data_IF_445925769744
#
_entry.id   IF_445925769744
#
_cell.length_a   1.000
_cell.length_b   1.000
_cell.length_c   1.000
_cell.angle_alpha   90.00
_cell.angle_beta   90.00
_cell.angle_gamma   90.00
#
_symmetry.space_group_name_H-M   'P 1'
#
loop_
_entity.id
_entity.type
_entity.pdbx_description
1 polymer ?
#
# COMPACT_ATOMS: atom_id res chain seq x y z
N UNK A 1 15.85 16.25 15.47
CA UNK A 1 14.39 16.70 16.48
C UNK A 1 15.28 17.95 17.44
N UNK A 2 16.08 19.09 17.14
CA UNK A 2 16.47 20.11 17.66
C UNK A 2 15.61 21.54 16.79
N UNK A 3 15.41 21.62 18.32
CA UNK A 3 14.46 22.81 18.41
C UNK A 3 14.92 24.44 17.52
N UNK A 4 16.33 24.41 17.30
CA UNK A 4 17.37 25.04 16.49
C UNK A 4 17.24 24.36 15.02
N UNK A 5 16.78 23.64 14.45
CA UNK A 5 17.28 23.29 13.18
C UNK A 5 15.86 23.42 12.30
N UNK A 6 16.45 24.51 11.57
CA UNK A 6 14.93 24.70 10.99
C UNK A 6 14.59 23.60 9.76
N UNK A 7 15.55 22.50 9.70
CA UNK A 7 15.25 21.67 8.30
C UNK A 7 14.19 20.59 8.78
N UNK A 8 13.77 20.65 10.74
CA UNK A 8 13.06 19.54 10.90
C UNK A 8 11.26 20.33 10.52
N UNK A 9 11.11 21.48 10.46
CA UNK A 9 10.07 21.98 10.03
C UNK A 9 9.94 21.38 8.62
N UNK A 10 10.94 21.78 7.53
CA UNK A 10 10.93 20.98 6.06
C UNK A 10 10.59 19.96 5.84
N UNK A 11 11.34 18.88 6.60
CA UNK A 11 11.04 17.58 7.03
C UNK A 11 9.41 17.27 7.48
N UNK A 12 8.48 17.94 8.29
CA UNK A 12 7.08 17.27 8.40
C UNK A 12 6.52 18.11 7.21
N UNK A 13 6.99 19.10 6.24
CA UNK A 13 6.02 19.70 5.53
C UNK A 13 6.33 18.81 4.40
N UNK A 14 7.53 18.28 4.21
CA UNK A 14 7.43 16.71 3.08
C UNK A 14 7.09 15.85 3.50
N UNK A 15 7.47 15.15 4.58
CA UNK A 15 6.45 14.33 5.06
C UNK A 15 4.86 13.92 4.69
N UNK A 16 3.82 15.31 4.83
CA UNK A 16 2.85 15.85 4.64
C UNK A 16 2.85 15.55 2.88
N UNK A 17 3.83 15.99 2.28
CA UNK A 17 3.21 16.46 0.91
C UNK A 17 4.06 14.87 0.35
N UNK A 18 4.69 14.45 0.37
CA UNK A 18 5.62 13.15 -0.05
C UNK A 18 4.54 11.90 0.35
N UNK A 19 4.16 11.66 1.50
CA UNK A 19 4.12 10.65 2.20
C UNK A 19 2.42 10.49 2.70
N UNK A 20 2.13 11.55 2.73
CA UNK A 20 0.73 11.84 3.21
C UNK A 20 -0.28 12.30 1.63
N UNK A 21 0.62 12.72 0.85
CA UNK A 21 -0.24 12.64 -0.91
C UNK A 21 0.07 11.65 -1.57
N UNK A 22 1.60 11.26 -1.67
CA UNK A 22 1.74 10.33 -2.24
C UNK A 22 0.68 8.90 -2.53
N UNK A 23 0.35 8.04 -1.05
CA UNK A 23 -0.17 7.04 -1.22
C UNK A 23 -1.68 7.11 -1.84
N UNK A 24 -2.39 8.21 -1.58
CA UNK A 24 -3.39 8.62 -2.49
C UNK A 24 -3.14 9.04 -3.82
N UNK A 25 -2.43 8.67 -4.74
CA UNK A 25 -1.85 9.40 -5.53
C UNK A 25 -1.35 7.87 -6.67
N UNK A 26 -1.13 7.08 -5.13
CA UNK A 26 -0.18 5.53 -5.83
C UNK A 26 -1.71 4.42 -5.73
N UNK A 27 -2.71 4.66 -5.14
CA UNK A 27 -4.38 4.22 -4.70
C UNK A 27 -4.86 5.03 -5.85
N UNK A 28 -4.86 6.11 -6.32
CA UNK A 28 -5.66 6.37 -7.35
C UNK A 28 -5.12 5.89 -8.73
N UNK A 29 -3.63 5.40 -8.98
CA UNK A 29 -3.06 4.77 -9.75
C UNK A 29 -3.28 3.68 -10.24
N UNK A 30 -3.46 3.26 -8.82
CA UNK A 30 -3.37 1.20 -9.21
C UNK A 30 -5.38 1.11 -9.40
N UNK A 31 -6.40 1.80 -8.76
CA UNK A 31 -7.63 1.91 -8.91
C UNK A 31 -7.37 2.08 -10.77
N UNK A 32 -7.25 2.89 -10.92
CA UNK A 32 -7.53 3.53 -12.45
C UNK A 32 -6.95 1.43 -13.50
N UNK A 33 -5.53 1.65 -13.07
CA UNK A 33 -5.03 0.60 -14.05
C UNK A 33 -5.62 -0.64 -13.90
N UNK A 34 -5.79 -1.08 -12.80
CA UNK A 34 -6.52 -2.31 -12.45
C UNK A 34 -8.10 -2.34 -13.37
N UNK A 35 -8.50 -1.09 -13.11
CA UNK A 35 -9.92 -1.00 -13.23
C UNK A 35 -10.49 -0.92 -15.40
N UNK A 36 -9.46 -0.27 -15.90
CA UNK A 36 -9.27 -0.27 -17.40
C UNK A 36 -8.44 -1.55 -17.46
N UNK A 37 -7.43 -2.36 -16.97
CA UNK A 37 -7.24 -3.55 -17.56
C UNK A 37 -8.29 -4.51 -17.76
N UNK A 38 -9.13 -4.37 -16.53
CA UNK A 38 -10.31 -5.75 -16.19
C UNK A 38 -11.34 -5.43 -17.35
N UNK A 39 -11.43 -3.82 -17.56
CA UNK A 39 -12.77 -3.47 -18.82
C UNK A 39 -11.91 -4.15 -20.05
N UNK A 40 -11.40 -3.76 -20.07
CA UNK A 40 -10.64 -3.80 -21.46
C UNK A 40 -10.46 -4.95 -22.03
N UNK A 41 -10.28 -6.15 -20.60
CA UNK A 41 -10.03 -7.85 -21.09
C UNK A 41 -11.62 -8.02 -21.02
N UNK A 42 -12.81 -7.84 -20.43
CA UNK A 42 -13.87 -8.35 -20.53
C UNK A 42 -14.48 -7.91 -21.90
N UNK A 43 -13.95 -6.79 -22.65
CA UNK A 43 -14.21 -6.48 -23.98
C UNK A 43 -13.84 -6.87 -24.89
N UNK A 44 -12.73 -7.89 -24.59
CA UNK A 44 -11.59 -8.00 -25.66
C UNK A 44 -11.80 -9.95 -25.44
N UNK A 45 -11.56 -9.97 -24.04
CA UNK A 45 -12.07 -11.90 -23.82
C UNK A 45 -13.24 -12.48 -24.46
N UNK A 46 -14.38 -11.82 -23.95
CA UNK A 46 -15.74 -12.19 -24.46
C UNK A 46 -16.05 -11.74 -25.55
N UNK A 47 -16.69 -12.70 -26.38
CA UNK A 47 -17.17 -12.31 -27.91
C UNK A 47 -18.09 -13.49 -28.14
N UNK A 48 -18.64 -13.37 -29.48
CA UNK A 48 -19.65 -14.12 -30.26
C UNK A 48 -18.91 -15.46 -30.05
N UNK A 49 -17.37 -15.88 -30.25
CA UNK A 49 -17.11 -17.26 -30.38
C UNK A 49 -16.97 -17.96 -29.11
N UNK A 50 -16.76 -17.17 -27.79
CA UNK A 50 -16.63 -17.39 -26.62
C UNK A 50 -18.28 -17.66 -25.70
N UNK A 51 -18.99 -16.83 -25.75
CA UNK A 51 -20.25 -17.07 -25.06
C UNK A 51 -21.57 -16.72 -26.06
N UNK A 52 -21.37 -17.18 -27.54
CA UNK A 52 -22.57 -17.32 -27.96
C UNK A 52 -23.30 -15.86 -28.59
N UNK A 53 -24.36 -15.50 -28.92
CA UNK A 53 -25.27 -15.05 -29.18
C UNK A 53 -25.35 -13.50 -28.34
N UNK A 54 -25.79 -13.94 -26.55
CA UNK A 54 -25.74 -13.11 -25.78
C UNK A 54 -24.34 -12.59 -25.32
N UNK A 55 -23.05 -12.31 -25.52
CA UNK A 55 -21.79 -11.90 -24.99
C UNK A 55 -22.02 -10.50 -24.54
N UNK A 56 -22.56 -9.66 -25.41
CA UNK A 56 -22.38 -7.96 -24.79
C UNK A 56 -23.71 -8.00 -23.50
N UNK A 57 -24.76 -8.87 -23.16
CA UNK A 57 -25.40 -8.96 -21.94
C UNK A 57 -23.99 -9.13 -20.86
N UNK A 58 -23.56 -10.27 -21.07
CA UNK A 58 -22.56 -10.65 -20.05
C UNK A 58 -21.41 -10.27 -19.87
N UNK A 59 -20.80 -9.09 -20.84
CA UNK A 59 -20.13 -8.22 -20.99
C UNK A 59 -20.51 -7.14 -19.84
N UNK A 60 -22.15 -6.41 -20.16
CA UNK A 60 -22.53 -5.63 -19.55
C UNK A 60 -22.87 -6.13 -17.79
N UNK A 61 -23.24 -7.49 -17.66
CA UNK A 61 -23.47 -7.65 -16.24
C UNK A 61 -22.39 -8.08 -15.59
N UNK A 62 -20.97 -7.99 -16.28
CA UNK A 62 -19.66 -8.61 -15.22
C UNK A 62 -18.94 -7.00 -15.26
N UNK A 63 -19.25 -5.77 -16.27
CA UNK A 63 -19.16 -4.99 -16.18
C UNK A 63 -19.67 -4.17 -15.02
N UNK A 64 -20.89 -4.25 -14.75
CA UNK A 64 -21.91 -3.50 -13.72
C UNK A 64 -21.36 -4.76 -12.44
N UNK A 65 -20.82 -5.56 -12.40
CA UNK A 65 -20.74 -6.11 -11.02
C UNK A 65 -19.37 -5.84 -11.20
N UNK A 66 -18.23 -5.40 -11.86
CA UNK A 66 -17.12 -4.89 -11.44
C UNK A 66 -17.18 -3.75 -10.52
N UNK A 67 -17.96 -2.95 -11.04
CA UNK A 67 -17.95 -1.47 -10.95
C UNK A 67 -18.90 -1.83 -9.35
N UNK A 68 -19.74 -2.91 -9.18
CA UNK A 68 -20.63 -2.37 -7.92
C UNK A 68 -19.49 -3.27 -6.85
N UNK A 69 -18.57 -4.13 -6.95
CA UNK A 69 -17.42 -4.19 -6.42
C UNK A 69 -16.38 -3.32 -6.00
N UNK A 70 -16.33 -1.86 -6.61
CA UNK A 70 -15.60 -1.17 -6.11
C UNK A 70 -16.37 -0.21 -5.24
N UNK A 71 -17.88 0.06 -5.54
CA UNK A 71 -18.67 0.78 -4.09
C UNK A 71 -18.68 -0.39 -2.95
N UNK A 72 -18.52 -1.37 -2.74
CA UNK A 72 -18.64 -2.19 -1.70
C UNK A 72 -17.26 -2.10 -1.25
N UNK A 73 -15.89 -1.89 -1.82
CA UNK A 73 -14.81 -1.69 -1.43
C UNK A 73 -14.53 -0.39 -0.65
N UNK A 74 -15.63 0.59 -0.93
CA UNK A 74 -15.54 2.01 -0.07
C UNK A 74 -16.41 1.58 0.97
N UNK A 75 -17.59 1.10 1.14
CA UNK A 75 -18.53 0.80 1.94
C UNK A 75 -17.47 -0.32 3.16
N UNK A 76 -17.28 -1.23 2.89
CA UNK A 76 -16.48 -2.12 3.88
C UNK A 76 -15.39 -1.18 4.76
N UNK A 77 -14.81 -0.79 3.96
CA UNK A 77 -13.90 0.40 4.53
C UNK A 77 -14.20 1.57 5.45
N UNK A 78 -15.30 2.38 5.44
CA UNK A 78 -15.90 3.09 6.18
C UNK A 78 -16.59 2.17 7.41
N UNK A 79 -17.17 0.96 7.30
CA UNK A 79 -17.90 0.04 8.06
C UNK A 79 -16.67 -0.41 9.04
N UNK A 80 -15.67 -1.02 8.19
CA UNK A 80 -14.70 -1.48 9.27
C UNK A 80 -13.60 -0.59 10.40
N UNK A 81 -13.93 0.99 9.54
CA UNK A 81 -13.26 2.04 10.43
C UNK A 81 -14.01 2.21 11.63
N UNK A 82 -15.65 2.25 11.77
CA UNK A 82 -16.72 2.20 12.78
C UNK A 82 -16.40 1.25 13.61
N UNK A 83 -16.29 -0.03 13.19
CA UNK A 83 -16.36 -1.17 13.96
C UNK A 83 -14.64 -1.34 14.52
N UNK A 84 -13.77 -1.37 13.93
CA UNK A 84 -12.68 -1.08 14.86
C UNK A 84 -12.48 -0.11 15.38
N UNK A 85 -12.79 1.49 15.31
CA UNK A 85 -12.99 2.49 16.46
C UNK A 85 -13.82 2.06 17.77
N UNK A 86 -14.78 1.85 17.54
CA UNK A 86 -15.81 1.36 18.43
C UNK A 86 -15.04 0.27 19.64
N UNK A 87 -14.49 -0.72 19.00
CA UNK A 87 -13.41 -1.65 19.50
C UNK A 87 -12.46 -1.44 20.00
N UNK A 88 -11.36 -0.48 19.64
CA UNK A 88 -10.59 -0.18 20.51
C UNK A 88 -10.98 1.02 21.12
N UNK A 89 -12.03 1.72 21.10
CA UNK A 89 -12.28 2.58 22.37
C UNK A 89 -12.33 2.01 23.83
N UNK A 90 -13.62 0.89 23.31
CA UNK A 90 -13.79 -0.09 24.28
C UNK A 90 -12.50 -0.62 25.30
N UNK A 91 -11.51 -0.78 24.37
CA UNK A 91 -9.97 -1.98 24.82
C UNK A 91 -9.55 -1.01 25.48
N UNK A 92 -8.99 0.42 24.60
CA UNK A 92 -8.08 0.83 25.06
C UNK A 92 -8.80 2.85 26.09
N UNK A 93 -9.68 2.97 25.74
CA UNK A 93 -10.44 4.54 26.27
C UNK A 93 -10.15 4.90 27.67
N UNK A 94 -9.89 3.48 28.63
CA UNK A 94 -9.76 3.80 29.94
C UNK A 94 -8.04 3.51 30.41
N UNK A 95 -7.34 2.94 29.68
CA UNK A 95 -6.38 1.55 29.81
C UNK A 95 -4.98 3.00 29.71
N UNK A 96 -3.73 2.45 30.70
CA UNK A 96 -3.16 3.34 31.16
C UNK A 96 -1.67 3.37 30.40
N UNK A 97 -1.56 2.03 29.19
CA UNK A 97 -0.85 1.52 28.25
C UNK A 97 -1.32 1.32 27.37
N UNK A 98 -0.88 1.27 25.58
CA UNK A 98 -1.80 0.95 25.01
C UNK A 98 -0.93 0.32 23.56
N UNK A 99 -0.81 -0.70 23.08
CA UNK A 99 -0.28 -0.76 21.79
C UNK A 99 -0.95 -0.25 20.32
N UNK A 100 0.07 0.68 20.50
CA UNK A 100 -0.45 1.81 18.54
C UNK A 100 -0.39 0.85 17.35
N UNK A 101 0.40 -0.53 17.58
CA UNK A 101 0.19 -1.28 15.78
C UNK A 101 -1.50 -2.34 16.75
N UNK A 102 -1.76 -2.83 17.42
CA UNK A 102 -2.72 -3.57 17.34
C UNK A 102 -4.26 -2.61 16.81
N UNK A 103 -4.88 -1.69 16.68
CA UNK A 103 -5.71 -0.85 16.10
C UNK A 103 -5.68 -1.15 14.96
N UNK A 104 -4.53 -1.05 14.39
CA UNK A 104 -4.36 -0.99 13.00
C UNK A 104 -4.14 -2.05 12.34
N UNK A 105 -3.61 -3.74 13.50
CA UNK A 105 -3.36 -4.63 12.52
C UNK A 105 -5.31 -5.24 12.69
N UNK A 106 -6.24 -4.63 13.53
CA UNK A 106 -7.38 -5.04 13.85
C UNK A 106 -7.97 -4.69 12.89
N UNK A 107 -7.80 -3.17 12.22
CA UNK A 107 -8.54 -2.68 11.41
C UNK A 107 -8.20 -3.37 9.79
N UNK A 108 -7.37 -3.39 9.32
CA UNK A 108 -6.80 -4.73 8.12
C UNK A 108 -7.51 -6.09 8.40
N UNK A 109 -7.25 -6.45 9.06
CA UNK A 109 -7.99 -7.98 9.39
C UNK A 109 -9.85 -7.70 8.84
N UNK A 110 -10.24 -6.82 10.12
CA UNK A 110 -11.80 -6.81 9.82
C UNK A 110 -12.12 -6.14 8.71
N UNK A 111 -11.67 -5.23 7.68
CA UNK A 111 -11.94 -4.76 6.59
C UNK A 111 -11.72 -5.67 5.38
N UNK A 112 -10.80 -6.38 5.96
CA UNK A 112 -10.61 -7.83 4.86
C UNK A 112 -11.47 -9.21 4.79
N UNK A 113 -12.30 -8.95 6.28
CA UNK A 113 -13.12 -9.71 6.28
C UNK A 113 -14.54 -9.37 5.95
N UNK A 114 -14.99 -8.38 6.41
CA UNK A 114 -16.23 -7.74 6.08
C UNK A 114 -16.08 -7.50 4.49
N UNK A 115 -14.76 -6.77 3.83
CA UNK A 115 -14.98 -7.24 2.16
C UNK A 115 -15.00 -8.15 1.93
N UNK A 116 -15.00 -9.39 2.39
CA UNK A 116 -14.95 -10.82 1.85
C UNK A 116 -16.48 -11.01 1.90
N UNK A 117 -17.39 -10.92 2.83
CA UNK A 117 -18.43 -11.68 3.08
C UNK A 117 -19.20 -10.63 2.26
N UNK A 118 -18.98 -9.40 1.89
CA UNK A 118 -19.78 -8.00 1.05
C UNK A 118 -19.65 -8.85 -0.72
N UNK A 119 -18.26 -9.14 -0.58
CA UNK A 119 -18.08 -9.56 -2.14
C UNK A 119 -18.77 -10.84 -1.97
N UNK A 120 -18.64 -11.92 -1.53
CA UNK A 120 -20.07 -13.14 -1.58
C UNK A 120 -21.47 -12.36 -2.04
N UNK A 121 -22.41 -12.01 -1.13
CA UNK A 121 -23.19 -11.46 -0.72
C UNK A 121 -23.53 -10.89 -2.28
N UNK A 122 -22.47 -9.58 -2.88
CA UNK A 122 -22.75 -8.95 -3.71
C UNK A 122 -23.02 -10.23 -4.97
N UNK A 123 -22.60 -10.39 -5.31
CA UNK A 123 -21.81 -11.73 -6.45
C UNK A 123 -22.99 -12.38 -6.51
N UNK A 124 -23.43 -12.86 -5.33
CA UNK A 124 -24.96 -14.01 -5.39
C UNK A 124 -26.02 -13.13 -6.18
N UNK A 125 -26.44 -11.52 -5.19
CA UNK A 125 -27.20 -11.18 -5.83
C UNK A 125 -27.30 -10.80 -7.27
N UNK A 126 -25.91 -10.13 -8.12
CA UNK A 126 -25.77 -9.22 -8.68
C UNK A 126 -25.35 -10.61 -10.74
N UNK A 127 -24.49 -11.68 -10.14
CA UNK A 127 -24.24 -12.99 -11.08
C UNK A 127 -24.93 -14.06 -10.24
N UNK A 128 -26.47 -14.33 -10.13
CA UNK A 128 -26.50 -15.38 -9.28
C UNK A 128 -26.66 -16.92 -10.20
N UNK A 129 -26.64 -16.32 -11.78
CA UNK A 129 -26.52 -17.84 -12.52
C UNK A 129 -26.06 -17.31 -13.82
N UNK A 130 -24.72 -16.59 -14.24
CA UNK A 130 -23.87 -16.26 -15.31
C UNK A 130 -23.88 -16.62 -16.37
N UNK A 131 -24.49 -17.09 -17.36
CA UNK A 131 -24.29 -17.62 -18.69
C UNK A 131 -24.91 -19.26 -18.24
N UNK A 132 -25.88 -19.18 -17.63
CA UNK A 132 -26.15 -20.29 -17.06
C UNK A 132 -26.10 -21.60 -16.08
N UNK A 133 -24.75 -21.03 -15.77
CA UNK A 133 -23.82 -21.66 -14.81
C UNK A 133 -24.30 -20.99 -13.34
N UNK A 134 -24.50 -21.37 -12.20
CA UNK A 134 -25.10 -20.88 -11.26
C UNK A 134 -23.78 -20.81 -10.18
N UNK A 135 -22.53 -22.00 -10.68
CA UNK A 135 -21.76 -21.69 -9.24
C UNK A 135 -20.85 -20.30 -9.80
N UNK A 136 -20.50 -20.03 -10.68
CA UNK A 136 -19.44 -18.99 -11.40
C UNK A 136 -19.58 -17.63 -10.41
N UNK A 137 -20.70 -16.86 -9.51
CA UNK A 137 -20.36 -16.29 -8.04
C UNK A 137 -19.85 -16.53 -7.37
N UNK A 138 -20.04 -17.76 -6.52
CA UNK A 138 -19.09 -17.96 -5.86
C UNK A 138 -17.40 -18.05 -6.33
N UNK A 139 -17.27 -19.00 -7.64
CA UNK A 139 -15.83 -18.61 -7.67
C UNK A 139 -15.04 -17.53 -8.33
N UNK A 140 -15.81 -16.88 -8.94
CA UNK A 140 -15.19 -15.03 -8.97
C UNK A 140 -15.12 -14.62 -7.85
N UNK A 141 -15.91 -14.93 -6.70
CA UNK A 141 -16.07 -13.72 -5.15
C UNK A 141 -14.80 -14.59 -4.77
N UNK A 142 -14.27 -15.99 -4.56
CA UNK A 142 -12.98 -16.67 -4.41
C UNK A 142 -11.88 -16.17 -4.78
N UNK A 143 -11.85 -16.10 -6.21
CA UNK A 143 -10.39 -15.25 -6.74
C UNK A 143 -10.30 -14.16 -6.38
N UNK A 144 -11.90 -12.98 -6.18
CA UNK A 144 -11.38 -11.52 -5.32
C UNK A 144 -10.85 -11.98 -3.95
N UNK A 145 -11.37 -12.68 -3.51
CA UNK A 145 -10.68 -13.20 -1.84
C UNK A 145 -9.16 -13.46 -1.85
N UNK A 146 -8.70 -14.59 -2.95
CA UNK A 146 -7.33 -14.61 -2.92
C UNK A 146 -6.71 -13.25 -3.32
N UNK A 147 -6.81 -11.95 -3.52
CA UNK A 147 -6.51 -10.85 -3.79
C UNK A 147 -6.70 -10.07 -2.22
N UNK A 148 -8.09 -10.26 -1.32
CA UNK A 148 -8.27 -9.51 0.01
C UNK A 148 -7.64 -10.44 0.89
N UNK A 149 -7.22 -11.62 0.67
CA UNK A 149 -6.37 -12.12 1.33
C UNK A 149 -4.74 -11.96 1.86
N UNK A 150 -4.71 -11.89 0.76
CA UNK A 150 -2.97 -11.16 0.13
C UNK A 150 -3.02 -9.54 0.40
N UNK A 151 -3.96 -8.89 0.54
CA UNK A 151 -3.78 -7.25 0.76
C UNK A 151 -3.94 -7.76 2.57
N UNK A 152 -4.66 -8.50 3.56
CA UNK A 152 -3.87 -8.71 4.58
C UNK A 152 -3.19 -9.76 5.44
N UNK A 153 -2.88 -10.61 4.77
CA UNK A 153 -1.48 -11.13 4.86
C UNK A 153 0.05 -10.36 4.15
N UNK A 154 -0.11 -9.60 3.38
CA UNK A 154 1.36 -9.08 3.36
C UNK A 154 1.67 -8.17 4.16
N UNK A 155 0.99 -7.23 4.67
CA UNK A 155 1.35 -6.35 6.28
C UNK A 155 1.88 -7.33 7.11
N UNK A 156 1.21 -8.73 7.58
CA UNK A 156 1.89 -9.19 8.47
C UNK A 156 2.82 -9.86 8.02
N UNK A 157 3.64 -10.52 7.10
CA UNK A 157 4.69 -10.61 5.97
C UNK A 157 5.84 -9.86 6.24
N UNK A 158 5.59 -8.08 6.08
CA UNK A 158 6.19 -7.15 6.17
C UNK A 158 6.09 -6.68 7.53
N UNK A 159 5.73 -6.93 7.91
CA UNK A 159 6.21 -6.54 9.56
C UNK A 159 7.11 -7.31 10.29
N UNK A 160 6.97 -8.34 10.16
CA UNK A 160 8.52 -9.15 10.17
C UNK A 160 9.66 -8.49 10.27
N UNK A 161 9.64 -7.52 8.72
CA UNK A 161 11.02 -6.84 8.95
C UNK A 161 10.85 -5.47 9.13
N UNK A 162 9.58 -4.78 9.37
CA UNK A 162 9.86 -3.31 9.92
C UNK A 162 9.06 -3.33 11.08
N UNK A 163 8.24 -4.03 11.96
CA UNK A 163 7.87 -3.89 13.41
C UNK A 163 8.91 -3.53 14.61
N UNK A 164 8.78 -2.55 14.95
CA UNK A 164 9.33 -2.01 16.39
C UNK A 164 9.98 -2.93 17.26
N UNK A 165 9.36 -4.39 17.47
CA UNK A 165 9.36 -5.31 17.91
C UNK A 165 10.13 -6.53 17.52
N UNK A 166 9.96 -6.38 15.95
CA UNK A 166 10.80 -7.15 15.15
C UNK A 166 12.52 -7.68 15.59
N UNK A 167 12.71 -8.98 15.10
CA UNK A 167 14.54 -9.05 15.18
C UNK A 167 15.08 -8.30 14.16
N UNK A 168 14.66 -8.28 12.79
CA UNK A 168 15.29 -7.70 12.10
C UNK A 168 15.74 -6.08 12.55
N UNK A 169 14.71 -5.41 12.86
CA UNK A 169 14.16 -4.01 13.53
C UNK A 169 15.59 -3.91 14.16
N UNK A 170 16.05 -4.87 15.28
CA UNK A 170 16.91 -4.86 16.49
C UNK A 170 18.40 -5.03 15.63
N UNK A 171 18.62 -5.93 14.97
CA UNK A 171 19.59 -5.65 13.78
C UNK A 171 19.94 -4.59 13.23
N UNK A 172 19.08 -3.57 12.80
CA UNK A 172 19.30 -2.89 11.64
C UNK A 172 19.61 -1.47 12.83
N UNK A 173 19.52 -1.47 13.98
CA UNK A 173 19.29 -0.78 15.54
C UNK A 173 20.90 -0.65 15.40
N UNK A 174 21.10 -1.97 15.76
CA UNK A 174 22.46 -2.64 16.44
C UNK A 174 23.42 -2.43 15.52
N UNK A 175 23.23 -2.64 14.01
CA UNK A 175 24.37 -2.43 13.10
C UNK A 175 24.24 -1.08 12.83
N UNK A 176 23.09 -0.35 13.06
CA UNK A 176 23.68 1.52 12.75
C UNK A 176 24.19 1.96 13.92
N UNK A 177 24.50 1.52 15.08
CA UNK A 177 24.89 2.09 16.94
C UNK A 177 26.85 1.00 16.44
N UNK A 178 27.22 0.55 15.95
CA UNK A 178 28.10 -0.43 15.63
C UNK A 178 28.60 0.28 14.11
N UNK A 179 28.46 0.53 13.25
CA UNK A 179 28.74 0.81 12.42
C UNK A 179 28.41 1.97 11.63
N UNK A 180 27.45 2.54 12.30
CA UNK A 180 26.70 4.16 11.52
C UNK A 180 26.33 3.83 10.29
N UNK A 181 26.17 4.80 9.41
CA UNK A 181 24.98 5.12 8.61
C UNK A 181 25.47 4.19 7.43
N UNK A 182 26.84 3.38 7.15
CA UNK A 182 27.07 2.32 6.74
C UNK A 182 26.07 1.19 6.50
N UNK A 183 26.64 0.29 7.93
CA UNK A 183 25.86 -0.67 8.13
C UNK A 183 24.28 -0.99 8.43
N UNK A 184 23.81 0.36 8.74
CA UNK A 184 22.57 1.30 8.52
C UNK A 184 22.26 0.78 7.65
N UNK A 185 22.23 1.07 6.48
CA UNK A 185 21.63 1.13 4.83
C UNK A 185 22.42 -0.07 4.73
N UNK A 186 22.94 -1.44 4.29
CA UNK A 186 23.65 -2.74 4.46
C UNK A 186 22.17 -3.27 5.25
N UNK A 187 22.32 -3.34 6.14
CA UNK A 187 21.09 -4.04 6.95
C UNK A 187 19.91 -3.81 6.83
N UNK A 188 19.38 -2.02 6.22
CA UNK A 188 18.23 -2.03 5.59
C UNK A 188 18.29 -2.84 4.30
N UNK A 189 18.85 -3.03 3.66
CA UNK A 189 18.94 -3.60 1.71
C UNK A 189 18.73 -5.23 2.23
N UNK A 190 19.02 -5.48 3.29
CA UNK A 190 19.51 -7.14 3.74
C UNK A 190 17.93 -7.66 3.83
N UNK A 191 17.14 -6.58 4.80
CA UNK A 191 15.80 -6.60 5.61
C UNK A 191 14.69 -6.45 4.13
N UNK A 192 14.98 -5.33 3.32
CA UNK A 192 14.23 -5.37 2.24
C UNK A 192 13.95 -6.49 0.93
N UNK A 193 15.79 -7.05 0.94
CA UNK A 193 15.22 -8.47 0.13
C UNK A 193 14.90 -9.31 0.05
N UNK A 194 14.77 -9.78 1.61
CA UNK A 194 14.04 -10.95 2.25
C UNK A 194 12.54 -10.36 2.29
N UNK A 195 12.54 -9.17 2.71
CA UNK A 195 11.01 -9.07 2.76
C UNK A 195 10.22 -9.15 1.07
N UNK A 196 10.62 -8.51 0.23
CA UNK A 196 10.41 -8.74 -0.86
C UNK A 196 10.57 -10.19 -1.86
N UNK A 197 11.40 -10.68 -1.32
CA UNK A 197 11.09 -12.64 -1.65
C UNK A 197 9.77 -12.96 -0.69
N UNK A 198 9.58 -12.99 0.18
CA UNK A 198 8.57 -13.71 0.97
C UNK A 198 7.10 -13.40 0.41
N UNK A 199 7.24 -12.17 -0.04
CA UNK A 199 6.22 -11.05 -0.65
C UNK A 199 5.54 -11.37 -2.02
N UNK A 200 7.13 -12.04 -2.61
CA UNK A 200 6.73 -12.42 -4.33
C UNK A 200 6.37 -13.88 -3.95
N UNK A 201 6.85 -14.70 -3.36
CA UNK A 201 6.12 -16.03 -3.05
C UNK A 201 4.77 -16.18 -2.36
N UNK A 202 4.56 -15.14 -1.51
CA UNK A 202 2.91 -15.09 -1.35
C UNK A 202 1.82 -15.01 -2.37
N UNK A 203 2.42 -13.68 -2.90
CA UNK A 203 1.71 -13.28 -4.55
C UNK A 203 1.41 -14.31 -5.34
N UNK A 204 2.77 -15.30 -5.35
CA UNK A 204 2.46 -16.32 -6.67
C UNK A 204 1.90 -17.62 -6.38
N UNK A 205 1.68 -17.70 -4.82
CA UNK A 205 0.76 -18.80 -4.04
C UNK A 205 -0.58 -18.34 -4.25
N UNK A 206 -1.35 -17.26 -4.10
CA UNK A 206 -2.70 -17.03 -4.04
C UNK A 206 -3.07 -16.75 -5.74
N UNK A 207 -1.81 -16.06 -6.56
CA UNK A 207 -2.16 -15.74 -7.40
C UNK A 207 -2.53 -17.63 -8.37
N UNK A 208 -1.26 -18.59 -8.12
CA UNK A 208 -1.73 -19.78 -8.32
C UNK A 208 -3.53 -20.56 -7.89
N UNK A 209 -4.02 -20.52 -6.70
CA UNK A 209 -5.03 -20.39 -6.18
C UNK A 209 -5.92 -20.26 -7.06
N UNK A 210 -6.03 -19.05 -7.55
CA UNK A 210 -6.91 -18.32 -8.38
C UNK A 210 -6.80 -18.85 -10.10
N UNK A 211 -5.55 -19.65 -10.20
CA UNK A 211 -5.54 -19.98 -11.34
C UNK A 211 -6.25 -21.45 -11.63
N UNK A 212 -6.01 -21.81 -10.28
CA UNK A 212 -6.69 -22.91 -10.32
C UNK A 212 -8.53 -22.85 -10.37
N UNK A 213 -8.84 -22.25 -9.48
CA UNK A 213 -10.43 -21.53 -9.52
C UNK A 213 -10.49 -21.09 -10.81
N UNK A 214 -9.79 -20.56 -11.83
CA UNK A 214 -10.29 -20.11 -12.93
C UNK A 214 -10.81 -21.55 -14.15
N UNK A 215 -9.90 -22.43 -13.80
CA UNK A 215 -10.08 -23.51 -14.63
C UNK A 215 -11.00 -24.15 -14.32
N UNK A 216 -11.88 -23.89 -13.59
CA UNK A 216 -13.45 -24.65 -12.97
C UNK A 216 -14.54 -23.71 -13.82
N UNK A 217 -14.55 -23.60 -15.21
CA UNK A 217 -15.85 -23.05 -16.01
C UNK A 217 -16.01 -21.69 -16.58
N UNK A 218 -14.75 -21.13 -16.37
CA UNK A 218 -14.15 -19.73 -16.91
C UNK A 218 -14.07 -20.36 -18.33
N UNK A 219 -13.71 -21.04 -18.49
CA UNK A 219 -12.97 -21.09 -20.13
C UNK A 219 -14.34 -20.96 -21.17
N UNK A 220 -15.59 -21.32 -20.62
CA UNK A 220 -16.40 -21.49 -21.47
C UNK A 220 -17.32 -19.67 -21.67
N UNK A 221 -16.98 -18.65 -20.58
CA UNK A 221 -17.18 -17.67 -21.08
C UNK A 221 -16.52 -16.73 -21.85
N UNK A 222 -14.92 -17.26 -21.29
CA UNK A 222 -13.75 -16.28 -22.17
C UNK A 222 -12.20 -17.09 -22.58
N UNK A 223 -12.09 -15.84 -23.07
CA UNK A 223 -10.30 -16.41 -23.64
C UNK A 223 -9.44 -16.10 -22.56
N UNK A 224 -8.57 -17.09 -22.33
CA UNK A 224 -7.71 -16.73 -21.44
C UNK A 224 -8.07 -16.60 -19.56
N UNK A 225 -8.84 -17.41 -19.61
CA UNK A 225 -9.62 -17.06 -17.95
C UNK A 225 -8.65 -17.17 -16.70
N UNK A 226 -7.25 -17.53 -16.66
CA UNK A 226 -6.21 -17.12 -15.81
C UNK A 226 -5.84 -15.95 -15.55
N UNK A 227 -6.05 -15.03 -16.81
CA UNK A 227 -5.18 -13.28 -16.79
C UNK A 227 -6.25 -12.75 -16.79
N UNK A 228 -7.97 -13.11 -16.93
CA UNK A 228 -9.18 -12.18 -15.76
C UNK A 228 -8.99 -12.76 -14.40
N UNK A 229 -8.96 -13.92 -14.21
CA UNK A 229 -8.42 -14.61 -12.38
C UNK A 229 -7.18 -13.80 -11.80
N UNK A 230 -6.26 -13.52 -12.78
CA UNK A 230 -5.51 -13.05 -11.79
C UNK A 230 -5.43 -10.82 -11.75
N UNK A 231 -6.13 -10.40 -12.84
CA UNK A 231 -6.91 -9.09 -12.63
C UNK A 231 -7.70 -9.36 -11.44
N UNK A 232 -8.48 -10.01 -11.37
CA UNK A 232 -9.67 -10.29 -10.53
C UNK A 232 -8.77 -10.38 -9.16
N UNK A 233 -7.70 -11.25 -8.73
CA UNK A 233 -6.78 -10.98 -7.59
C UNK A 233 -6.16 -9.73 -7.98
N UNK A 234 -5.58 -8.82 -8.45
CA UNK A 234 -5.25 -7.33 -8.44
C UNK A 234 -6.25 -6.55 -7.41
N UNK A 235 -7.51 -7.08 -8.11
CA UNK A 235 -8.83 -6.26 -7.86
C UNK A 235 -9.34 -6.59 -6.19
N UNK A 236 -8.58 -7.60 -5.83
CA UNK A 236 -8.75 -7.66 -4.49
C UNK A 236 -8.30 -7.73 -3.75
N UNK A 237 -6.70 -7.10 -4.25
CA UNK A 237 -5.62 -6.30 -3.06
C UNK A 237 -6.24 -4.70 -2.61
N UNK A 238 -7.45 -4.24 -3.76
CA UNK A 238 -7.86 -3.26 -3.49
C UNK A 238 -9.56 -3.38 -2.87
N UNK A 239 -9.43 -4.13 -2.32
CA UNK A 239 -10.27 -4.54 -1.74
C UNK A 239 -10.73 -3.77 -0.23
N UNK A 240 -9.82 -3.66 -0.07
CA UNK A 240 -9.10 -2.70 1.59
C UNK A 240 -8.56 -1.24 1.26
N UNK A 241 -8.41 -0.80 -0.22
CA UNK A 241 -7.36 0.10 -1.05
C UNK A 241 -7.87 1.49 0.02
N UNK A 242 -8.96 2.19 0.33
CA UNK A 242 -8.78 3.29 0.97
C UNK A 242 -8.54 2.99 2.46
N UNK A 243 -8.37 1.59 3.27
CA UNK A 243 -7.78 1.51 4.52
C UNK A 243 -6.46 1.25 4.44
N UNK A 244 -5.95 0.99 3.34
CA UNK A 244 -4.16 1.12 3.01
C UNK A 244 -4.18 2.11 2.90
N UNK A 245 -4.34 2.99 2.24
CA UNK A 245 -4.11 4.22 2.00
C UNK A 245 -3.62 4.88 3.61
N UNK A 246 -4.80 4.71 4.27
CA UNK A 246 -5.41 5.53 5.50
C UNK A 246 -3.77 5.13 6.50
N UNK A 247 -3.91 4.04 6.03
CA UNK A 247 -2.86 3.35 7.56
C UNK A 247 -1.25 3.87 6.99
N UNK A 248 -1.22 4.10 5.63
CA UNK A 248 0.28 4.48 4.90
C UNK A 248 0.28 5.65 5.29
N UNK A 249 -0.93 6.70 5.34
CA UNK A 249 -0.99 7.86 5.62
C UNK A 249 -0.87 8.71 7.31
N UNK A 250 -0.89 7.44 7.98
CA UNK A 250 -1.02 7.63 9.27
C UNK A 250 0.58 7.82 9.94
N UNK A 251 1.71 7.00 9.07
CA UNK A 251 2.87 7.32 9.40
C UNK A 251 3.16 8.85 9.63
N UNK A 252 2.83 9.68 8.70
CA UNK A 252 3.62 10.73 8.66
C UNK A 252 2.64 11.82 9.57
N UNK A 253 1.63 11.40 9.88
CA UNK A 253 0.60 11.74 10.69
C UNK A 253 1.70 11.70 12.12
N UNK A 254 1.81 10.58 12.41
CA UNK A 254 2.04 10.05 14.05
C UNK A 254 4.13 11.23 14.44
N UNK A 255 4.51 10.78 12.59
CA UNK A 255 5.99 11.45 12.70
C UNK A 255 5.82 12.95 13.19
N UNK A 256 4.74 13.78 12.48
CA UNK A 256 4.17 14.90 12.61
C UNK A 256 4.08 15.36 13.98
N UNK A 257 3.64 14.70 14.67
CA UNK A 257 2.99 15.06 15.89
C UNK A 257 4.18 14.48 17.05
N UNK A 258 4.74 13.82 16.86
CA UNK A 258 6.08 13.34 17.62
C UNK A 258 6.89 15.11 17.32
N UNK A 259 7.30 15.53 15.98
CA UNK A 259 7.85 16.41 15.71
C UNK A 259 8.05 18.24 16.23
N UNK A 260 6.32 18.01 16.30
CA UNK A 260 5.62 19.19 16.71
C UNK A 260 5.92 19.29 18.15
N UNK A 261 6.08 18.35 19.08
CA UNK A 261 5.92 18.61 20.43
C UNK A 261 7.58 18.32 20.96
N UNK A 262 8.68 17.48 20.28
CA UNK A 262 9.42 18.32 20.75
C UNK A 262 10.17 19.82 20.31
N UNK A 263 9.20 20.65 18.96
CA UNK A 263 10.03 21.26 18.69
C UNK A 263 8.95 22.47 19.51
N UNK A 264 8.18 21.87 20.20
CA UNK A 264 7.11 23.28 21.09
C UNK A 264 7.70 23.30 22.06
N UNK A 265 8.90 22.71 22.82
CA UNK A 265 9.55 22.67 24.22
C UNK A 265 8.36 23.13 25.20
N UNK A 266 7.43 22.28 25.09
CA UNK A 266 5.85 23.29 25.67
C UNK A 266 6.35 22.97 27.53
N UNK A 267 7.09 21.65 27.59
CA UNK A 267 7.25 21.53 29.04
C UNK A 267 8.21 22.52 29.48
N UNK A 268 8.50 23.69 29.03
CA UNK A 268 9.41 24.22 29.74
C UNK A 268 8.75 25.94 29.81
N UNK A 269 7.49 25.53 29.17
CA UNK A 269 6.69 27.32 29.60
C UNK A 269 6.41 27.17 30.91
N UNK A 270 6.86 28.08 31.97
CA UNK A 270 6.26 28.34 33.34
C UNK A 270 4.83 28.18 33.22
N UNK A 271 4.41 27.74 34.24
CA UNK A 271 2.86 26.95 34.58
C UNK A 271 1.96 26.27 33.76
N UNK A 272 2.70 26.05 32.81
CA UNK A 272 1.61 25.46 31.24
C UNK A 272 0.86 23.89 32.06
N UNK A 273 1.53 23.77 33.31
CA UNK A 273 0.49 22.35 33.38
C UNK A 273 -0.81 23.12 34.15
N UNK A 274 -0.70 24.08 34.85
CA UNK A 274 -1.71 24.46 35.13
C UNK A 274 -2.25 25.12 33.99
N UNK A 275 -2.32 25.67 32.93
CA UNK A 275 -3.39 26.37 31.97
C UNK A 275 -3.92 24.96 31.24
N UNK A 276 -3.07 24.22 30.99
CA UNK A 276 -3.86 22.47 30.02
C UNK A 276 -5.02 22.58 31.41
N UNK A 277 -4.44 22.29 32.75
CA UNK A 277 -5.66 21.43 33.46
C UNK A 277 -6.92 22.34 33.58
N UNK A 278 -6.56 24.01 33.43
CA UNK A 278 -7.67 24.63 33.64
C UNK A 278 -8.32 25.10 32.06
N UNK A 279 -7.74 24.58 30.69
CA UNK A 279 -8.47 24.85 29.65
C UNK A 279 -8.74 23.58 29.20
N UNK A 280 -8.03 22.06 29.69
CA UNK A 280 -8.66 20.59 28.79
C UNK A 280 -9.18 19.93 30.30
N UNK A 281 -9.07 19.76 31.22
CA UNK A 281 -9.73 19.31 32.56
C UNK A 281 -8.78 18.31 33.17
N UNK A 282 -7.73 18.47 32.18
CA UNK A 282 -6.59 16.97 32.68
C UNK A 282 -5.62 17.53 33.39
N UNK A 283 -4.56 16.63 34.25
CA UNK A 283 -3.31 16.99 34.64
C UNK A 283 -1.89 16.40 33.08
N UNK A 284 -1.32 17.39 32.69
CA UNK A 284 -0.48 17.25 32.01
C UNK A 284 0.60 16.59 32.66
N UNK A 285 1.27 15.06 31.92
CA UNK A 285 2.22 14.11 31.90
C UNK A 285 3.07 14.10 30.73
N UNK A 286 4.01 14.72 30.62
CA UNK A 286 4.67 15.44 29.19
C UNK A 286 5.59 13.99 29.15
N UNK A 287 6.09 13.40 30.40
CA UNK A 287 7.14 12.42 29.92
C UNK A 287 6.62 11.18 29.75
N UNK A 288 5.04 10.68 29.93
CA UNK A 288 4.81 10.09 29.26
C UNK A 288 3.81 10.03 27.87
N UNK A 289 3.79 11.47 27.57
CA UNK A 289 3.09 11.84 26.43
C UNK A 289 4.04 12.01 25.44
N UNK A 290 5.49 12.06 25.64
CA UNK A 290 6.68 11.79 24.46
C UNK A 290 6.80 10.26 24.64
N UNK A 291 6.66 9.28 25.45
CA UNK A 291 6.69 8.05 25.67
C UNK A 291 5.79 7.57 24.67
N UNK A 292 4.12 8.04 24.92
CA UNK A 292 3.51 7.32 23.61
C UNK A 292 3.13 8.43 22.36
N UNK A 293 4.15 9.08 22.23
CA UNK A 293 4.31 10.01 20.95
C UNK A 293 5.28 9.13 20.21
N UNK A 294 6.70 8.63 20.75
CA UNK A 294 7.28 7.83 20.55
C UNK A 294 6.95 6.15 19.87
N UNK A 295 6.19 5.86 20.44
CA UNK A 295 5.58 4.46 20.25
C UNK A 295 4.64 4.45 19.54
N UNK A 296 4.06 5.32 19.06
CA UNK A 296 2.53 5.84 18.29
C UNK A 296 3.55 6.16 17.13
N UNK A 297 4.41 6.99 16.75
CA UNK A 297 5.32 6.69 15.58
C UNK A 297 5.89 5.62 15.11
N UNK A 298 6.82 5.10 16.00
CA UNK A 298 7.02 3.48 15.78
C UNK A 298 6.22 2.77 14.93
N UNK A 299 4.51 2.88 15.46
CA UNK A 299 3.58 2.05 15.04
C UNK A 299 3.45 2.88 13.21
N UNK A 300 3.17 4.19 13.23
CA UNK A 300 3.03 4.67 12.47
C UNK A 300 3.56 4.46 10.95
N UNK A 301 5.22 4.53 11.15
CA UNK A 301 6.39 3.88 10.94
C UNK A 301 5.91 2.83 10.16
N UNK A 302 6.08 1.47 11.07
CA UNK A 302 5.12 0.14 11.10
C UNK A 302 4.64 0.03 9.90
N UNK A 303 3.30 0.78 9.36
CA UNK A 303 2.49 0.20 8.87
C UNK A 303 2.65 1.22 7.26
N UNK A 304 3.53 2.58 7.36
CA UNK A 304 3.79 2.76 6.13
C UNK A 304 4.50 2.05 5.22
N UNK A 305 5.50 1.54 5.97
CA UNK A 305 6.33 0.57 5.76
C UNK A 305 5.37 -1.21 5.29
N UNK A 306 4.46 -1.32 5.43
CA UNK A 306 3.41 -2.39 4.74
C UNK A 306 2.12 -2.18 3.93
N UNK A 307 2.09 -0.71 3.80
CA UNK A 307 1.22 -0.40 2.70
C UNK A 307 1.67 -0.42 0.85
N UNK A 308 2.59 0.60 1.26
CA UNK A 308 3.45 0.17 -0.22
C UNK A 308 3.38 -0.75 -1.19
N UNK A 309 3.94 -2.04 -0.64
CA UNK A 309 4.38 -3.51 -0.83
C UNK A 309 2.77 -3.92 -1.54
N UNK A 310 1.47 -3.39 -0.78
CA UNK A 310 0.14 -4.21 -1.19
C UNK A 310 -0.27 -3.15 -2.51
N UNK A 311 0.17 -2.20 -2.52
CA UNK A 311 -0.06 -1.04 -3.76
C UNK A 311 0.31 -1.40 -4.61
N UNK A 312 1.85 -1.24 -4.27
CA UNK A 312 2.68 -1.44 -5.73
C UNK A 312 2.52 -3.26 -6.20
N UNK A 313 2.18 -4.18 -5.00
CA UNK A 313 1.78 -5.60 -5.83
C UNK A 313 0.56 -5.77 -6.13
N UNK A 314 -0.32 -4.84 -5.82
CA UNK A 314 -1.49 -4.47 -7.05
C UNK A 314 -1.12 -4.05 -8.30
N UNK A 315 -0.49 -2.97 -8.47
CA UNK A 315 -0.22 -2.60 -9.89
C UNK A 315 0.51 -3.54 -10.91
N UNK A 316 1.51 -4.13 -10.49
CA UNK A 316 2.07 -5.47 -10.47
C UNK A 316 0.97 -6.28 -11.36
N UNK A 317 0.47 -7.24 -10.50
CA UNK A 317 -0.26 -7.71 -11.06
C UNK A 317 -1.67 -7.66 -11.92
N UNK A 318 -2.05 -6.22 -11.88
CA UNK A 318 -3.08 -5.71 -12.75
C UNK A 318 -2.35 -5.32 -13.78
N UNK A 319 -0.83 -4.93 -14.21
CA UNK A 319 -0.17 -4.89 -15.18
C UNK A 319 -0.41 -6.10 -16.19
N UNK A 320 -0.03 -7.46 -15.45
CA UNK A 320 0.24 -8.50 -16.72
C UNK A 320 -1.33 -8.35 -16.67
N UNK A 321 -2.53 -8.37 -16.66
CA UNK A 321 -3.76 -7.98 -17.30
C UNK A 321 -3.78 -7.20 -18.64
N UNK A 322 -3.07 -6.16 -18.13
CA UNK A 322 -3.17 -5.52 -19.12
C UNK A 322 -2.72 -5.63 -20.23
N UNK A 323 -1.50 -5.99 -20.36
CA UNK A 323 -0.39 -6.60 -21.33
C UNK A 323 -1.35 -7.51 -22.00
N UNK A 324 -1.99 -8.31 -21.01
CA UNK A 324 -2.32 -9.79 -22.17
C UNK A 324 -3.55 -9.08 -22.90
N UNK A 325 -4.65 -7.85 -22.53
CA UNK A 325 -5.41 -7.01 -23.24
C UNK A 325 -5.01 -6.82 -24.24
N UNK A 326 -3.37 -5.95 -24.60
CA UNK A 326 -2.90 -5.40 -25.38
C UNK A 326 -2.50 -6.73 -26.39
N UNK A 327 -1.88 -7.50 -25.89
CA UNK A 327 -1.97 -8.91 -27.04
C UNK A 327 -3.24 -9.10 -27.52
N UNK A 328 -4.01 -9.18 -26.65
CA UNK A 328 -5.47 -9.28 -27.43
C UNK A 328 -5.94 -8.63 -28.68
N UNK A 329 -5.88 -7.42 -28.63
CA UNK A 329 -5.84 -6.50 -29.18
C UNK A 329 -5.05 -6.56 -30.68
N UNK A 330 -3.69 -6.61 -30.35
CA UNK A 330 -3.39 -6.88 -31.29
C UNK A 330 -3.65 -7.75 -32.78
N UNK A 331 -3.83 -9.75 -31.41
CA UNK A 331 -3.74 -10.68 -32.38
C UNK A 331 -5.31 -10.40 -33.22
N UNK A 332 -6.13 -9.53 -32.70
CA UNK A 332 -7.74 -9.29 -33.65
C UNK A 332 -7.55 -8.45 -34.30
N UNK A 333 -6.15 -7.61 -34.32
CA UNK A 333 -6.55 -6.52 -35.36
C UNK A 333 -5.28 -7.15 -37.00
N UNK A 334 -4.67 -7.93 -36.36
CA UNK A 334 -3.63 -8.81 -37.42
C UNK A 334 -3.30 -9.80 -36.90
N UNK A 335 -4.12 -10.57 -38.36
CA UNK A 335 -4.81 -11.69 -38.70
C UNK A 335 -3.59 -12.60 -38.45
N UNK A 336 -3.10 -12.71 -37.72
CA UNK A 336 -1.14 -13.48 -37.85
C UNK A 336 -1.50 -14.36 -36.50
N UNK A 337 -1.11 -15.63 -36.42
CA UNK A 337 -0.63 -16.53 -35.80
C UNK A 337 1.01 -16.07 -35.04
N UNK A 338 1.62 -15.27 -35.52
CA UNK A 338 2.36 -15.18 -36.00
C UNK A 338 2.86 -13.86 -34.41
N UNK A 339 1.95 -13.34 -33.42
CA UNK A 339 2.19 -13.03 -32.83
C UNK A 339 2.43 -13.42 -31.37
N UNK A 340 1.02 -14.67 -31.00
CA UNK A 340 1.96 -15.97 -29.49
C UNK A 340 2.76 -16.33 -29.66
N UNK A 341 3.50 -16.66 -31.48
CA UNK A 341 4.77 -16.96 -31.79
C UNK A 341 5.73 -16.05 -31.16
N UNK A 342 5.38 -15.11 -31.83
CA UNK A 342 6.72 -13.96 -31.34
C UNK A 342 6.48 -13.89 -29.80
N UNK A 343 5.91 -13.98 -29.40
CA UNK A 343 6.34 -13.89 -27.50
C UNK A 343 6.27 -15.65 -26.85
N UNK A 344 6.96 -16.35 -27.41
CA UNK A 344 7.91 -17.62 -26.69
C UNK A 344 8.89 -16.91 -26.23
N UNK A 345 9.72 -17.72 -25.05
CA UNK A 345 10.89 -17.79 -24.50
C UNK A 345 12.01 -18.35 -25.51
N UNK A 346 11.53 -19.26 -26.42
CA UNK A 346 12.27 -19.67 -27.67
C UNK A 346 12.68 -18.53 -28.79
N UNK A 347 11.75 -17.29 -28.45
CA UNK A 347 11.67 -16.65 -29.91
C UNK A 347 13.73 -15.11 -29.18
N UNK A 348 14.24 -15.13 -29.51
CA UNK A 348 15.35 -14.41 -29.18
C UNK A 348 14.93 -12.62 -28.93
N UNK A 349 14.38 -12.33 -29.53
CA UNK A 349 13.46 -10.91 -29.38
C UNK A 349 12.84 -11.07 -28.39
N UNK A 350 12.31 -11.99 -28.12
CA UNK A 350 11.81 -11.79 -26.09
C UNK A 350 12.41 -12.11 -25.61
N UNK A 351 13.28 -12.85 -25.35
CA UNK A 351 14.13 -13.02 -24.57
C UNK A 351 15.20 -11.64 -24.27
N UNK A 352 15.57 -11.41 -25.16
CA UNK A 352 16.45 -9.96 -25.44
C UNK A 352 15.25 -8.86 -24.22
N UNK A 353 13.87 -8.93 -24.59
CA UNK A 353 13.16 -7.83 -24.11
C UNK A 353 13.06 -8.38 -22.16
N UNK A 354 12.93 -9.65 -22.27
CA UNK A 354 12.88 -9.70 -20.61
C UNK A 354 14.21 -9.20 -19.95
N UNK A 355 15.42 -9.75 -20.78
CA UNK A 355 16.64 -9.02 -19.87
C UNK A 355 16.61 -8.08 -19.58
N UNK A 356 16.18 -6.80 -21.07
CA UNK A 356 16.24 -5.56 -21.03
C UNK A 356 15.81 -5.12 -19.90
N UNK A 357 14.15 -5.64 -19.67
CA UNK A 357 13.13 -5.19 -18.98
C UNK A 357 13.87 -5.80 -17.07
N UNK A 358 14.34 -6.60 -17.17
CA UNK A 358 15.02 -6.82 -15.37
C UNK A 358 16.29 -5.80 -15.61
N UNK A 359 17.22 -5.39 -16.15
CA UNK A 359 17.80 -4.72 -16.07
C UNK A 359 17.44 -3.01 -15.96
N UNK A 360 16.56 -2.43 -16.58
CA UNK A 360 15.63 -1.39 -16.42
C UNK A 360 15.45 -1.08 -15.00
N UNK A 361 15.19 -2.57 -14.12
CA UNK A 361 14.95 -2.28 -12.99
C UNK A 361 15.80 -1.82 -12.18
N UNK A 362 17.02 -2.18 -12.10
CA UNK A 362 18.37 -1.89 -11.32
C UNK A 362 18.66 -0.51 -12.00
N UNK A 363 18.78 -0.20 -13.14
CA UNK A 363 19.31 1.39 -13.85
C UNK A 363 17.70 2.47 -12.97
N UNK A 364 16.71 1.96 -13.13
CA UNK A 364 15.77 2.69 -12.37
C UNK A 364 16.34 2.69 -10.68
N UNK A 365 16.35 1.71 -9.86
CA UNK A 365 16.73 1.75 -8.22
C UNK A 365 17.81 2.67 -8.13
N UNK A 366 18.91 2.65 -9.13
CA UNK A 366 20.30 3.14 -9.03
C UNK A 366 19.94 4.90 -9.69
N UNK A 367 18.97 5.63 -10.59
CA UNK A 367 18.67 6.11 -10.77
C UNK A 367 18.13 7.49 -9.14
N UNK A 368 17.19 6.26 -8.50
CA UNK A 368 16.57 6.65 -7.47
C UNK A 368 17.47 7.32 -6.20
N UNK A 369 17.86 6.13 -5.84
CA UNK A 369 19.21 6.34 -4.86
C UNK A 369 20.04 7.67 -5.13
N UNK A 370 20.57 7.77 -6.58
CA UNK A 370 21.57 9.00 -6.80
C UNK A 370 20.48 10.13 -6.38
N UNK A 371 19.36 9.85 -6.98
CA UNK A 371 19.17 11.20 -6.85
C UNK A 371 18.86 11.60 -5.12
N UNK A 372 17.84 10.91 -4.39
CA UNK A 372 17.91 10.95 -3.52
C UNK A 372 19.22 11.75 -2.57
N UNK A 373 20.17 10.82 -2.64
CA UNK A 373 21.41 11.04 -2.78
C UNK A 373 21.84 12.39 -2.54
N UNK A 374 21.46 13.03 -3.73
CA UNK A 374 22.01 13.75 -4.49
C UNK A 374 21.34 15.38 -3.68
N UNK A 375 20.05 14.69 -3.33
CA UNK A 375 18.71 16.03 -2.87
C UNK A 375 18.70 16.19 -1.25
N UNK A 376 19.32 15.01 -0.53
CA UNK A 376 19.93 15.11 0.69
C UNK A 376 21.38 15.80 0.91
N UNK A 377 21.84 15.45 0.25
CA UNK A 377 23.25 16.58 0.34
C UNK A 377 23.08 17.99 0.13
N UNK A 378 22.31 18.32 -0.94
CA UNK A 378 22.06 19.71 -1.01
C UNK A 378 21.02 20.15 -0.21
N UNK A 379 20.21 19.42 0.54
CA UNK A 379 19.75 19.84 1.80
C UNK A 379 20.39 19.96 2.97
N UNK A 380 21.18 19.09 3.45
CA UNK A 380 21.75 19.46 4.56
C UNK A 380 23.30 20.48 4.18
N UNK A 381 23.90 20.84 3.03
CA UNK A 381 24.33 22.11 3.29
C UNK A 381 23.78 23.40 3.14
N UNK A 382 22.48 23.37 2.89
CA UNK A 382 21.60 24.61 2.57
C UNK A 382 21.06 24.61 4.29
N UNK A 383 20.82 23.72 4.98
CA UNK A 383 20.53 23.86 6.33
C UNK A 383 21.47 24.03 7.13
N UNK A 384 22.75 23.57 7.07
CA UNK A 384 23.86 24.12 7.59
C UNK A 384 24.48 25.54 7.47
N UNK A 385 23.90 26.02 6.44
CA UNK A 385 24.51 27.68 6.11
C UNK A 385 23.13 28.49 6.77
N UNK A 386 21.92 27.70 7.22
CA UNK A 386 21.09 28.63 7.71
C UNK A 386 20.55 27.98 9.46
N UNK A 387 21.43 27.49 9.90
CA UNK A 387 21.29 27.11 10.92
C UNK A 387 22.10 27.70 11.47
N UNK A 388 21.57 28.33 13.16
CA UNK A 388 22.88 29.33 13.95
C UNK A 388 22.66 28.98 15.20
N UNK A 389 23.86 27.81 15.59
CA UNK A 389 24.17 27.16 16.86
C UNK A 389 25.05 28.15 18.26
N UNK A 390 25.40 28.96 17.62
CA UNK A 390 25.97 29.97 18.51
C UNK A 390 25.68 31.05 18.97
N UNK A 391 24.25 31.34 18.72
CA UNK A 391 23.65 32.71 19.27
C UNK A 391 22.48 32.92 20.53
N UNK A 392 22.68 31.72 21.25
CA UNK A 392 22.23 31.23 22.49
C UNK A 392 20.89 31.23 22.83
N UNK A 393 20.11 30.97 21.05
CA UNK A 393 18.88 30.83 20.48
C UNK A 393 17.93 29.22 21.04
N UNK A 394 17.43 29.59 22.14
CA UNK A 394 16.85 28.10 22.27
C UNK A 394 15.78 27.47 21.12
N UNK A 395 15.24 28.25 20.01
CA UNK A 395 14.93 27.65 18.47
C UNK A 395 14.78 28.34 17.81
N UNK A 396 14.89 28.15 16.20
CA UNK A 396 15.27 28.63 14.82
C UNK A 396 14.14 30.04 14.90
N UNK A 397 14.86 30.49 14.36
CA UNK A 397 13.92 31.99 13.85
C UNK A 397 13.27 31.60 13.00
N UNK A 398 11.71 32.09 12.74
CA UNK A 398 10.83 32.23 12.33
C UNK A 398 11.13 32.30 10.34
N UNK A 399 12.19 33.31 10.45
CA UNK A 399 12.64 33.73 9.06
C UNK A 399 13.76 32.55 8.21
N UNK A 400 14.24 32.27 9.40
CA UNK A 400 15.39 30.97 9.03
C UNK A 400 14.46 29.48 8.55
N UNK A 401 13.32 29.38 9.09
CA UNK A 401 12.60 28.36 8.79
C UNK A 401 11.83 28.39 7.40
N UNK A 402 11.40 30.22 6.94
CA UNK A 402 10.62 29.88 5.97
C UNK A 402 11.86 29.99 4.78
N UNK A 403 13.10 30.04 4.88
CA UNK A 403 14.17 29.86 4.13
C UNK A 403 14.42 28.62 3.50
N UNK A 404 14.08 27.83 4.65
CA UNK A 404 13.92 26.32 4.31
C UNK A 404 13.30 25.43 4.02
N UNK A 405 12.03 25.86 4.29
CA UNK A 405 10.93 25.33 3.91
C UNK A 405 10.51 26.39 2.33
#
# INVERSE_FOLDING_TARGET
DDARNPGVIADCVGDNAGDSVGPSADGFETYGVTGVALISFVLLAINEKTAGANYAELQVQLLVWLFMMRIIMVIASALSYFINDAMARATYGQASKMNFEKPLTNLVFITSGVSVVLTYAASYFLIPALHGDSSLWWKLSSIITCGTVAGALIPELVKVFTSTHSKHVKEVVTSSEQGGASLNILSGLVAGNFSSYWLGLAIVLLMGIAYYISLMGLGDLMMAPAVFAFGLVAFGFLGMGPVTIAVDSYGPVTDNAQSVFELSTIETIPNIKGEIKQQFGFDADFEKGKEFLEENDGAGNTFKATAKPVLIGTAVVGATTLIFSIIQLLNGKFTAPKVMEGLSILNPLFLLGIVTGGAIIFWFSGAACQAVATGAYRAVEFIKQNINLDSGAEKASVEDSKKVV
#
